data_IF_682780751114
#
_entry.id   IF_682780751114
#
_cell.length_a   1.000
_cell.length_b   1.000
_cell.length_c   1.000
_cell.angle_alpha   90.00
_cell.angle_beta   90.00
_cell.angle_gamma   90.00
#
_symmetry.space_group_name_H-M   'P 1'
#
loop_
_entity.id
_entity.type
_entity.pdbx_description
1 polymer ?
#
# COMPACT_ATOMS: atom_id res chain seq x y z
N UNK A 1 17.74 21.63 50.56
CA UNK A 1 16.37 21.67 49.51
C UNK A 1 17.38 21.52 48.09
N UNK A 2 17.10 20.11 48.17
CA UNK A 2 17.28 19.37 46.64
C UNK A 2 16.18 19.38 45.70
N UNK A 3 16.54 20.66 44.68
CA UNK A 3 15.68 20.53 43.14
C UNK A 3 16.54 19.23 42.54
N UNK A 4 15.26 18.05 42.83
CA UNK A 4 15.09 17.34 41.44
C UNK A 4 14.72 17.80 40.30
N UNK A 5 15.20 17.95 39.32
CA UNK A 5 14.59 17.81 38.02
C UNK A 5 13.89 16.25 37.61
N UNK A 6 12.44 16.90 36.95
CA UNK A 6 11.51 15.62 36.68
C UNK A 6 12.20 15.03 35.71
N UNK A 7 12.28 13.78 34.98
CA UNK A 7 12.85 13.19 34.35
C UNK A 7 12.28 13.61 32.94
N UNK A 8 12.88 13.55 32.14
CA UNK A 8 12.91 13.74 30.52
C UNK A 8 12.43 12.33 30.13
N UNK A 9 10.64 12.60 30.08
CA UNK A 9 10.09 11.12 28.97
C UNK A 9 10.65 11.10 27.80
N UNK A 10 11.72 10.46 27.62
CA UNK A 10 12.12 9.58 26.29
C UNK A 10 10.59 9.12 25.90
N UNK A 11 9.52 9.66 25.55
CA UNK A 11 8.56 9.43 24.70
C UNK A 11 9.19 9.30 23.45
N UNK A 12 9.57 8.42 22.66
CA UNK A 12 9.96 7.96 21.28
C UNK A 12 8.56 7.79 21.31
N UNK A 13 7.25 8.48 20.73
CA UNK A 13 6.23 7.93 20.22
C UNK A 13 6.70 7.65 18.41
N UNK A 14 6.89 6.18 18.50
CA UNK A 14 6.85 5.57 17.62
C UNK A 14 5.23 5.56 16.81
N UNK A 15 5.32 6.54 16.17
CA UNK A 15 3.95 6.81 15.55
C UNK A 15 3.82 5.75 14.45
N UNK A 16 4.01 4.65 14.39
CA UNK A 16 3.12 3.21 13.55
C UNK A 16 2.99 3.88 12.23
N UNK A 17 3.69 3.55 11.08
CA UNK A 17 3.53 4.00 9.69
C UNK A 17 2.71 2.87 9.40
N UNK A 18 1.49 3.63 8.38
CA UNK A 18 0.85 2.78 7.60
C UNK A 18 1.10 2.62 6.31
N UNK A 19 0.97 1.54 5.35
CA UNK A 19 1.17 0.73 4.21
C UNK A 19 -0.42 0.63 3.66
N UNK A 20 -0.74 1.17 3.02
CA UNK A 20 -2.03 0.57 1.96
C UNK A 20 -1.98 -0.15 1.02
N UNK A 21 -2.35 -1.47 0.68
CA UNK A 21 -2.28 -2.67 -0.31
C UNK A 21 -3.28 -2.65 -0.77
N UNK A 22 -3.87 -2.49 -1.88
CA UNK A 22 -5.06 -2.76 -2.63
C UNK A 22 -4.61 -3.91 -3.85
N UNK A 23 -6.12 -4.71 -3.61
CA UNK A 23 -6.03 -5.49 -4.88
C UNK A 23 -7.58 -4.23 -5.98
N UNK A 24 -7.68 -5.04 -7.37
CA UNK A 24 -8.27 -4.01 -8.26
C UNK A 24 -9.82 -4.88 -8.36
N UNK A 25 -9.57 -5.77 -8.91
CA UNK A 25 -10.85 -6.67 -9.32
C UNK A 25 -11.77 -7.11 -7.86
N UNK A 26 -13.40 -6.88 -8.45
CA UNK A 26 -14.08 -6.86 -6.93
C UNK A 26 -13.98 -6.35 -6.06
N UNK A 27 -12.45 -5.05 -5.82
CA UNK A 27 -12.10 -4.30 -4.90
C UNK A 27 -12.45 -3.40 -4.62
N UNK A 28 -11.87 -2.27 -6.22
CA UNK A 28 -12.14 -0.85 -6.31
C UNK A 28 -12.85 -0.61 -6.89
N UNK A 29 -14.09 0.56 -7.14
CA UNK A 29 -15.33 0.85 -8.04
C UNK A 29 -14.65 0.87 -9.36
N UNK A 30 -13.82 0.84 -9.75
CA UNK A 30 -13.70 0.77 -11.06
C UNK A 30 -13.96 -0.19 -11.99
N UNK A 31 -13.91 -1.57 -10.68
CA UNK A 31 -13.97 -2.87 -10.88
C UNK A 31 -14.59 -3.59 -9.93
N UNK A 32 -16.00 -3.17 -9.13
CA UNK A 32 -16.35 -3.97 -7.81
C UNK A 32 -17.18 -4.90 -7.58
N UNK A 33 -17.21 -5.62 -6.77
CA UNK A 33 -17.78 -6.98 -6.33
C UNK A 33 -19.40 -6.28 -7.12
N UNK A 34 -20.56 -7.15 -7.72
CA UNK A 34 -21.62 -6.65 -8.27
C UNK A 34 -22.43 -6.54 -7.31
N UNK A 35 -22.59 -7.04 -5.76
CA UNK A 35 -23.31 -7.22 -5.07
C UNK A 35 -23.01 -6.62 -3.62
N UNK A 36 -21.28 -6.43 -3.52
CA UNK A 36 -20.86 -6.09 -2.44
C UNK A 36 -19.86 -4.17 -2.62
N UNK A 37 -20.24 -3.55 -1.19
CA UNK A 37 -19.88 -2.21 -1.38
C UNK A 37 -18.04 -2.39 -1.93
N UNK A 38 -17.57 -1.76 -2.96
CA UNK A 38 -16.42 -1.71 -3.69
C UNK A 38 -15.49 -0.17 -2.90
N UNK A 39 -13.93 -0.14 -2.63
CA UNK A 39 -13.36 0.96 -2.20
C UNK A 39 -13.56 2.13 -3.59
N UNK A 40 -14.00 3.06 -3.06
CA UNK A 40 -13.74 4.37 -3.98
C UNK A 40 -12.47 4.70 -4.53
N UNK A 41 -12.59 4.72 -5.82
CA UNK A 41 -11.16 4.68 -6.47
C UNK A 41 -10.13 6.45 -6.33
N UNK A 42 -11.41 6.87 -5.90
CA UNK A 42 -11.06 8.48 -5.27
C UNK A 42 -10.14 8.30 -3.91
N UNK A 43 -10.99 7.61 -3.14
CA UNK A 43 -10.34 7.22 -1.92
C UNK A 43 -8.82 7.02 -2.09
N UNK A 44 -8.45 5.73 -2.69
CA UNK A 44 -6.61 5.46 -3.15
C UNK A 44 -6.39 6.72 -3.70
N UNK A 45 -7.10 7.41 -4.78
CA UNK A 45 -6.06 8.70 -4.82
C UNK A 45 -5.52 9.60 -4.24
N UNK A 46 -6.95 9.49 -3.12
CA UNK A 46 -6.81 10.70 -2.31
C UNK A 46 -5.61 10.22 -1.49
N UNK A 47 -5.69 8.83 -0.71
CA UNK A 47 -4.51 8.87 0.55
C UNK A 47 -3.27 8.80 -0.61
N UNK A 48 -2.77 8.43 -2.11
CA UNK A 48 -1.69 8.11 -2.68
C UNK A 48 -1.07 9.51 -2.71
N UNK A 49 -1.81 10.32 -3.20
CA UNK A 49 -1.76 12.20 -3.73
C UNK A 49 -1.64 13.12 -2.99
N UNK A 50 -2.90 12.54 -1.69
CA UNK A 50 -2.77 14.07 -0.68
C UNK A 50 -2.61 14.03 0.40
N UNK A 51 -2.28 12.80 0.51
CA UNK A 51 -1.15 12.71 1.96
C UNK A 51 0.26 11.77 2.02
N UNK A 52 0.76 11.34 3.59
CA UNK A 52 2.00 10.87 3.21
C UNK A 52 1.96 9.42 3.27
N UNK A 53 0.75 8.72 3.52
CA UNK A 53 0.20 6.95 3.24
C UNK A 53 0.75 6.66 1.95
N UNK A 54 1.82 5.66 1.91
CA UNK A 54 2.20 5.22 0.85
C UNK A 54 0.96 4.03 0.56
N UNK A 55 0.96 4.15 -0.83
CA UNK A 55 -0.26 3.45 -1.51
C UNK A 55 0.08 2.52 -2.44
N UNK A 56 -0.51 1.04 -2.67
CA UNK A 56 0.58 0.14 -3.80
C UNK A 56 -1.39 -0.58 -3.97
N UNK A 57 -0.54 -1.37 -5.87
CA UNK A 57 -1.78 -1.89 -6.17
C UNK A 57 -0.55 -3.82 -6.61
N UNK A 58 -1.32 -4.63 -5.34
CA UNK A 58 -0.93 -5.33 -5.01
C UNK A 58 -1.48 -6.83 -5.78
N UNK A 59 -2.32 -6.47 -6.46
CA UNK A 59 -3.59 -7.33 -6.90
C UNK A 59 -3.12 -7.12 -8.60
N UNK A 60 -4.63 -6.91 -9.28
CA UNK A 60 -4.64 -6.49 -10.86
C UNK A 60 -3.89 -5.36 -10.96
N UNK A 61 -2.37 -5.27 -11.58
CA UNK A 61 -2.16 -3.95 -11.88
C UNK A 61 -2.58 -2.78 -13.15
N UNK A 62 -3.65 -3.27 -13.41
CA UNK A 62 -4.54 -1.76 -13.89
C UNK A 62 -4.52 -0.92 -13.23
N UNK A 63 -5.03 -1.11 -11.77
CA UNK A 63 -4.86 -0.49 -10.95
C UNK A 63 -4.14 0.51 -10.72
N UNK A 64 -2.39 0.40 -11.10
CA UNK A 64 -1.17 1.15 -11.32
C UNK A 64 -1.33 2.47 -12.19
N UNK A 65 -2.12 2.55 -13.72
CA UNK A 65 -2.79 3.29 -14.59
C UNK A 65 -3.72 3.83 -14.00
N UNK A 66 -4.96 3.48 -13.65
CA UNK A 66 -5.93 3.57 -12.89
C UNK A 66 -6.34 4.18 -11.75
N UNK A 67 -5.03 4.57 -10.54
CA UNK A 67 -4.76 5.25 -9.59
C UNK A 67 -3.61 6.30 -9.49
N UNK A 68 -2.68 5.76 -10.55
CA UNK A 68 -1.63 6.81 -10.69
C UNK A 68 -0.57 6.25 -9.43
N UNK A 69 -0.77 4.44 -8.94
CA UNK A 69 0.37 4.11 -7.78
C UNK A 69 0.74 3.43 -8.63
N UNK A 70 1.70 2.91 -7.26
CA UNK A 70 3.14 2.27 -7.59
C UNK A 70 2.21 0.53 -7.84
N UNK A 71 2.89 -0.13 -8.57
CA UNK A 71 2.59 -1.69 -8.35
C UNK A 71 4.30 -2.58 -7.87
N UNK A 72 3.43 -4.09 -8.78
CA UNK A 72 4.80 -5.39 -8.14
C UNK A 72 5.87 -4.71 -8.36
N UNK A 73 6.01 -4.30 -10.34
CA UNK A 73 7.10 -4.14 -10.47
C UNK A 73 7.99 -2.75 -10.26
N UNK A 74 7.22 -1.60 -9.62
CA UNK A 74 8.49 -0.80 -9.26
C UNK A 74 8.52 -1.26 -7.88
N UNK A 75 8.18 -2.36 -6.84
CA UNK A 75 8.55 -3.20 -5.46
C UNK A 75 10.11 -4.06 -5.93
N UNK A 76 10.22 -4.80 -7.31
CA UNK A 76 10.54 -5.28 -7.66
C UNK A 76 12.23 -4.94 -8.08
N UNK A 77 11.89 -3.92 -8.56
CA UNK A 77 12.70 -2.53 -9.40
C UNK A 77 13.44 -2.10 -7.93
N UNK A 78 12.46 -1.61 -6.86
CA UNK A 78 13.46 -1.00 -5.80
C UNK A 78 13.93 -2.23 -4.78
N UNK A 79 13.83 -3.50 -4.96
CA UNK A 79 14.41 -4.13 -4.07
C UNK A 79 15.49 -4.65 -4.60
N UNK A 80 15.49 -4.83 -6.04
CA UNK A 80 16.64 -4.96 -6.79
C UNK A 80 17.96 -3.97 -7.00
N UNK A 81 17.07 -3.10 -7.81
CA UNK A 81 18.18 -1.35 -8.27
C UNK A 81 18.38 -0.90 -7.22
N UNK A 82 17.47 -0.54 -6.13
CA UNK A 82 17.53 0.64 -5.14
C UNK A 82 18.63 -0.03 -3.91
N UNK A 83 17.71 -1.32 -3.68
CA UNK A 83 18.23 -1.93 -2.15
C UNK A 83 19.51 -2.43 -2.40
N UNK A 84 19.79 -2.43 -3.94
CA UNK A 84 20.89 -3.61 -4.39
C UNK A 84 20.87 -5.00 -3.97
N UNK A 85 20.08 -5.54 -3.32
CA UNK A 85 19.60 -6.73 -2.69
C UNK A 85 19.65 -8.10 -3.89
N UNK A 86 19.90 -8.18 -5.28
CA UNK A 86 19.80 -9.16 -5.79
C UNK A 86 18.12 -9.32 -6.26
N UNK A 87 18.14 -10.29 -7.22
CA UNK A 87 16.24 -10.73 -7.87
C UNK A 87 15.68 -11.31 -6.44
N UNK A 88 14.06 -11.03 -6.59
CA UNK A 88 13.46 -10.92 -5.54
C UNK A 88 13.02 -12.85 -5.70
N UNK A 89 13.56 -13.65 -4.39
CA UNK A 89 13.13 -14.79 -3.98
C UNK A 89 11.83 -15.18 -3.04
N UNK A 90 10.95 -15.69 -4.68
CA UNK A 90 9.41 -15.82 -3.87
C UNK A 90 9.40 -17.27 -3.52
N UNK A 91 8.91 -17.48 -2.25
CA UNK A 91 8.89 -18.41 -1.58
C UNK A 91 7.76 -19.62 -2.05
N UNK A 92 6.66 -19.24 -3.04
CA UNK A 92 5.84 -20.40 -3.38
C UNK A 92 5.42 -19.74 -5.00
N UNK A 93 5.88 -19.38 -5.87
CA UNK A 93 5.67 -19.00 -6.85
C UNK A 93 6.13 -20.04 -7.60
N UNK A 94 5.53 -20.87 -8.67
CA UNK A 94 5.64 -21.63 -9.67
C UNK A 94 5.76 -20.53 -10.90
N UNK A 95 7.30 -19.79 -11.03
CA UNK A 95 7.54 -18.95 -12.00
C UNK A 95 7.17 -19.72 -13.71
N UNK A 96 7.61 -20.76 -13.70
CA UNK A 96 7.56 -21.87 -15.02
C UNK A 96 6.05 -21.67 -15.56
N UNK A 97 5.05 -21.46 -15.47
CA UNK A 97 3.95 -21.30 -16.14
C UNK A 97 3.43 -19.76 -16.48
N UNK A 98 4.02 -18.75 -15.97
CA UNK A 98 3.87 -17.21 -16.79
C UNK A 98 2.48 -16.65 -16.25
N UNK A 99 2.35 -15.80 -15.40
CA UNK A 99 2.13 -14.37 -15.62
C UNK A 99 1.58 -13.51 -14.55
N UNK A 100 2.18 -13.89 -13.10
CA UNK A 100 2.34 -13.02 -11.92
C UNK A 100 2.67 -14.21 -10.40
N UNK A 101 3.39 -13.05 -10.05
CA UNK A 101 3.94 -13.58 -8.76
C UNK A 101 2.48 -13.94 -7.93
N UNK A 102 2.36 -14.41 -6.98
CA UNK A 102 1.10 -14.78 -5.96
C UNK A 102 0.70 -13.95 -5.45
N UNK A 103 -0.37 -13.40 -5.33
CA UNK A 103 -0.97 -12.36 -4.30
C UNK A 103 -0.56 -12.36 -3.13
N UNK A 104 -0.27 -13.26 -1.97
CA UNK A 104 0.75 -12.97 -1.15
C UNK A 104 2.41 -12.42 -0.87
N UNK A 105 3.00 -13.27 -2.08
CA UNK A 105 4.02 -13.09 -2.74
C UNK A 105 4.25 -11.53 -2.40
N UNK A 106 3.62 -10.70 -3.59
CA UNK A 106 3.71 -9.20 -3.85
C UNK A 106 3.22 -8.97 -2.65
N UNK A 107 2.21 -8.98 -1.32
CA UNK A 107 2.39 -8.60 -0.38
C UNK A 107 3.84 -8.58 0.26
N UNK A 108 4.21 -9.85 0.62
CA UNK A 108 5.79 -10.21 1.22
C UNK A 108 6.81 -8.94 0.88
N UNK A 109 6.68 -9.18 -0.35
CA UNK A 109 7.93 -8.08 -1.26
C UNK A 109 7.59 -6.33 -1.11
N UNK A 110 6.48 -5.97 -0.89
CA UNK A 110 5.90 -4.68 -0.27
C UNK A 110 6.79 -4.77 0.98
N UNK A 111 6.25 -5.53 2.05
CA UNK A 111 6.89 -5.75 3.47
C UNK A 111 8.26 -5.09 3.40
N UNK A 112 8.95 -6.48 2.33
CA UNK A 112 10.22 -6.66 2.25
C UNK A 112 11.11 -5.49 2.29
N UNK A 113 10.51 -4.49 1.17
CA UNK A 113 11.25 -3.35 0.38
C UNK A 113 11.57 -2.11 2.05
N UNK A 114 10.29 -2.23 2.46
CA UNK A 114 9.84 -1.06 3.43
C UNK A 114 10.76 -1.74 4.76
N UNK A 115 10.60 -2.97 5.48
CA UNK A 115 12.06 -3.23 6.37
C UNK A 115 12.80 -2.89 6.07
N UNK A 116 13.61 -3.67 5.22
CA UNK A 116 14.96 -3.59 4.62
C UNK A 116 15.54 -2.00 4.50
N UNK A 117 13.89 -0.63 3.93
CA UNK A 117 14.43 0.75 3.92
C UNK A 117 14.70 1.39 5.04
N UNK A 118 13.98 0.84 5.99
CA UNK A 118 13.52 1.20 7.08
C UNK A 118 13.60 0.81 8.21
N UNK A 119 14.43 0.12 8.56
CA UNK A 119 15.29 -1.09 9.46
C UNK A 119 14.83 -0.80 11.44
N UNK A 120 14.49 0.65 11.75
CA UNK A 120 14.18 1.17 12.61
C UNK A 120 12.72 1.89 12.68
N UNK A 121 12.04 1.62 11.64
CA UNK A 121 10.78 2.24 11.96
C UNK A 121 9.82 1.18 12.00
N UNK A 122 8.40 0.85 12.84
CA UNK A 122 7.80 -0.03 12.68
C UNK A 122 6.57 0.30 11.90
N UNK A 123 6.12 -0.55 11.06
CA UNK A 123 5.01 -0.36 10.10
C UNK A 123 3.56 -1.23 10.26
N UNK A 124 2.69 -1.08 9.84
CA UNK A 124 1.62 -1.68 9.37
C UNK A 124 0.87 -1.53 8.31
N UNK A 125 0.71 -2.67 7.73
CA UNK A 125 0.24 -2.85 6.22
C UNK A 125 -1.15 -3.55 6.09
N UNK A 126 -1.73 -3.07 5.62
CA UNK A 126 -3.33 -3.48 5.42
C UNK A 126 -3.55 -3.79 4.13
N UNK A 127 -3.48 -5.17 4.04
CA UNK A 127 -4.04 -5.56 2.52
C UNK A 127 -5.79 -5.02 2.75
N UNK A 128 -6.32 -4.63 1.77
CA UNK A 128 -7.40 -4.84 1.35
C UNK A 128 -7.91 -5.51 -0.22
N UNK A 129 -8.51 -6.65 0.09
CA UNK A 129 -8.39 -7.68 -0.92
C UNK A 129 -10.05 -8.58 -0.84
N UNK A 130 -10.13 -8.79 -1.80
CA UNK A 130 -11.29 -9.62 -2.28
C UNK A 130 -11.18 -10.70 -1.84
N UNK A 131 -9.99 -11.29 -1.91
CA UNK A 131 -9.71 -12.45 -1.56
C UNK A 131 -8.95 -12.77 -0.15
N UNK A 132 -9.27 -13.67 0.45
CA UNK A 132 -9.03 -13.96 1.88
C UNK A 132 -7.20 -14.22 2.00
N UNK A 133 -6.24 -13.07 2.29
CA UNK A 133 -5.05 -13.17 3.40
C UNK A 133 -4.89 -12.53 3.93
N UNK A 134 -5.85 -13.21 5.08
CA UNK A 134 -6.17 -13.01 6.96
C UNK A 134 -4.72 -13.74 7.44
N UNK A 135 -4.57 -14.84 6.74
CA UNK A 135 -3.29 -15.58 7.18
C UNK A 135 -1.44 -15.27 7.05
N UNK A 136 -1.86 -13.68 6.41
CA UNK A 136 -0.34 -13.11 6.71
C UNK A 136 -0.30 -12.41 7.71
N UNK A 137 -1.64 -12.12 9.02
CA UNK A 137 -1.22 -11.55 10.31
C UNK A 137 0.02 -12.78 10.99
N UNK A 138 -0.07 -13.94 10.79
CA UNK A 138 0.89 -14.71 11.23
C UNK A 138 2.01 -14.92 11.61
N UNK A 139 2.45 -13.69 10.02
CA UNK A 139 3.77 -13.71 9.32
C UNK A 139 4.23 -12.60 9.57
N UNK A 140 3.31 -11.23 9.60
CA UNK A 140 4.05 -9.94 10.16
C UNK A 140 3.15 -9.48 10.37
N UNK A 141 3.53 -7.83 10.44
CA UNK A 141 2.29 -6.56 10.98
C UNK A 141 0.72 -6.45 9.80
N UNK A 142 0.27 -7.54 9.29
CA UNK A 142 -0.77 -6.91 8.22
C UNK A 142 -2.15 -7.15 8.74
N UNK A 143 -3.09 -6.23 8.41
CA UNK A 143 -3.90 -6.17 8.81
C UNK A 143 -4.74 -6.32 7.16
N UNK A 144 -5.81 -7.64 7.53
CA UNK A 144 -6.85 -7.70 6.23
C UNK A 144 -7.89 -7.21 6.36
N UNK A 145 -8.72 -6.28 4.96
CA UNK A 145 -10.25 -6.69 4.77
C UNK A 145 -10.38 -6.68 3.84
N UNK A 146 -11.50 -7.16 3.68
CA UNK A 146 -12.42 -7.24 2.31
C UNK A 146 -12.64 -5.65 2.34
N UNK A 147 -13.19 -5.56 1.20
CA UNK A 147 -12.84 -4.59 0.09
C UNK A 147 -14.41 -3.94 0.90
N UNK A 148 -15.71 -4.30 1.33
CA UNK A 148 -16.49 -3.60 2.31
C UNK A 148 -16.64 -3.68 3.73
N UNK A 149 -16.01 -4.54 4.39
CA UNK A 149 -15.51 -4.16 5.60
C UNK A 149 -14.21 -3.03 5.83
N UNK A 150 -13.36 -2.91 4.59
CA UNK A 150 -12.47 -2.12 5.08
C UNK A 150 -13.32 -0.70 4.82
N UNK A 151 -13.85 -0.08 3.64
CA UNK A 151 -15.06 0.86 3.33
C UNK A 151 -15.84 1.33 5.00
N UNK A 152 -16.53 0.59 5.72
CA UNK A 152 -16.99 0.52 6.68
C UNK A 152 -16.14 1.09 7.82
N UNK A 153 -14.90 -0.02 8.47
CA UNK A 153 -14.02 0.53 9.29
C UNK A 153 -13.42 1.75 8.81
N UNK A 154 -13.20 2.15 7.59
CA UNK A 154 -12.93 3.66 7.34
C UNK A 154 -13.99 4.78 7.75
N UNK A 155 -15.46 4.46 7.37
CA UNK A 155 -16.64 5.18 7.77
C UNK A 155 -16.61 5.23 9.33
N UNK A 156 -16.37 4.41 9.96
CA UNK A 156 -16.11 4.38 11.32
C UNK A 156 -15.18 4.54 12.20
N UNK A 157 -13.40 4.67 11.54
CA UNK A 157 -12.67 5.37 11.90
C UNK A 157 -11.82 4.20 12.43
N UNK A 158 -12.41 2.62 12.24
CA UNK A 158 -11.33 1.66 13.15
C UNK A 158 -10.76 1.13 12.50
N UNK A 159 -10.06 1.59 10.90
CA UNK A 159 -9.26 1.73 9.89
C UNK A 159 -8.01 2.01 10.62
N UNK A 160 -8.23 3.30 11.03
CA UNK A 160 -7.06 4.09 11.68
C UNK A 160 -6.08 4.72 10.94
N UNK A 161 -7.00 5.23 9.45
CA UNK A 161 -6.79 5.91 8.64
C UNK A 161 -7.40 7.14 8.09
N UNK A 162 -6.92 8.32 7.90
CA UNK A 162 -7.51 9.31 7.72
C UNK A 162 -9.02 9.13 6.60
N UNK A 163 -10.19 9.27 7.04
CA UNK A 163 -11.35 9.50 6.04
C UNK A 163 -11.10 10.33 4.48
N UNK A 164 -11.46 9.95 3.59
CA UNK A 164 -11.09 10.79 2.53
C UNK A 164 -12.12 11.78 2.46
N UNK A 165 -12.39 12.29 1.68
CA UNK A 165 -13.25 13.71 1.72
C UNK A 165 -14.33 13.14 0.89
N UNK A 166 -15.61 13.21 1.21
CA UNK A 166 -16.84 12.81 0.32
C UNK A 166 -17.25 13.23 -1.25
N UNK A 167 -16.33 14.31 -1.23
CA UNK A 167 -16.05 14.83 -2.73
C UNK A 167 -14.75 14.60 -3.48
N UNK A 168 -13.79 13.60 -3.19
CA UNK A 168 -12.13 13.79 -2.83
C UNK A 168 -12.06 13.43 -4.53
N UNK A 169 -13.10 12.28 -4.90
CA UNK A 169 -12.61 12.14 -6.38
C UNK A 169 -14.12 11.34 -6.47
N UNK A 170 -14.97 11.72 -7.23
CA UNK A 170 -15.99 11.19 -8.31
C UNK A 170 -15.78 10.44 -9.15
N UNK A 171 -16.01 9.22 -9.44
CA UNK A 171 -15.97 8.23 -10.65
C UNK A 171 -16.79 8.96 -12.01
N UNK A 172 -16.98 10.12 -11.71
CA UNK A 172 -17.34 10.63 -12.68
C UNK A 172 -16.97 11.34 -13.92
N UNK A 173 -16.77 10.12 -14.92
CA UNK A 173 -15.92 10.27 -16.15
C UNK A 173 -14.80 10.14 -16.04
N UNK A 174 -14.09 9.05 -15.91
CA UNK A 174 -12.53 8.87 -16.51
C UNK A 174 -13.27 7.99 -17.57
N UNK A 175 -13.14 7.82 -18.69
CA UNK A 175 -13.61 7.12 -19.92
C UNK A 175 -12.02 6.01 -19.82
N UNK A 176 -12.00 5.24 -19.07
CA UNK A 176 -10.77 4.74 -19.50
C UNK A 176 -10.49 3.77 -20.39
N UNK A 177 -9.32 3.84 -21.22
CA UNK A 177 -9.67 2.60 -22.35
C UNK A 177 -8.69 1.85 -21.98
N UNK A 178 -9.98 0.84 -21.30
CA UNK A 178 -9.55 -0.40 -20.66
C UNK A 178 -8.85 -1.30 -21.61
N UNK A 179 -7.69 -1.43 -22.05
CA UNK A 179 -6.99 -2.33 -23.05
C UNK A 179 -6.87 -3.16 -22.22
N UNK A 180 -7.20 -4.73 -22.78
CA UNK A 180 -7.11 -5.60 -21.75
C UNK A 180 -5.61 -5.98 -21.76
N UNK A 181 -4.83 -5.08 -21.74
CA UNK A 181 -2.82 -5.49 -22.06
C UNK A 181 -3.05 -4.50 -20.47
N UNK A 182 -2.73 -5.17 -19.28
CA UNK A 182 -2.22 -4.46 -18.35
C UNK A 182 -0.71 -3.75 -18.25
N UNK A 183 -0.41 -2.72 -17.77
CA UNK A 183 0.83 -1.80 -18.02
C UNK A 183 1.70 -2.34 -16.74
N UNK A 184 2.53 -3.49 -17.25
CA UNK A 184 3.57 -4.07 -16.68
C UNK A 184 5.06 -3.34 -16.74
N UNK A 185 4.80 -2.17 -17.43
CA UNK A 185 6.44 -1.70 -17.42
C UNK A 185 6.39 -0.65 -16.31
N UNK A 186 7.94 -0.69 -15.57
CA UNK A 186 8.18 0.30 -14.81
C UNK A 186 7.55 1.69 -15.07
N UNK A 187 7.20 2.30 -14.20
CA UNK A 187 7.22 3.99 -14.09
C UNK A 187 8.19 4.27 -13.56
N UNK A 188 9.14 4.59 -14.50
CA UNK A 188 10.24 5.59 -13.69
C UNK A 188 9.95 6.50 -12.72
N UNK A 189 8.77 7.60 -13.27
CA UNK A 189 8.01 8.64 -12.11
C UNK A 189 8.06 8.21 -11.34
N UNK A 190 7.09 7.00 -10.84
CA UNK A 190 6.89 6.86 -10.09
C UNK A 190 8.00 6.29 -8.79
N UNK A 191 8.45 5.00 -9.55
CA UNK A 191 9.74 5.06 -8.99
C UNK A 191 10.58 5.80 -8.30
N UNK A 192 10.71 6.88 -8.95
CA UNK A 192 11.36 8.06 -8.46
C UNK A 192 10.98 8.80 -7.39
N UNK A 193 9.31 9.06 -7.35
CA UNK A 193 9.01 9.86 -6.08
C UNK A 193 8.85 9.02 -5.10
N UNK A 194 8.38 7.30 -5.01
CA UNK A 194 8.84 6.53 -4.30
C UNK A 194 10.20 6.75 -3.49
N UNK A 195 11.04 6.52 -4.10
CA UNK A 195 12.58 6.48 -3.77
C UNK A 195 12.86 8.09 -3.19
N UNK A 196 12.29 8.82 -3.57
CA UNK A 196 12.14 10.31 -2.46
C UNK A 196 11.41 10.27 -1.39
N UNK A 197 10.50 9.68 -1.26
CA UNK A 197 9.60 9.27 -0.19
C UNK A 197 10.09 8.53 0.96
N UNK A 198 10.58 7.24 0.51
CA UNK A 198 11.64 6.27 1.41
C UNK A 198 13.01 7.14 1.55
N UNK A 199 13.30 8.25 0.94
CA UNK A 199 14.61 8.90 1.08
C UNK A 199 14.74 10.16 2.78
N UNK A 200 12.95 10.47 2.75
CA UNK A 200 12.79 11.64 3.40
C UNK A 200 12.58 11.18 5.31
N UNK A 201 13.29 10.27 5.85
CA UNK A 201 13.48 10.71 7.76
C UNK A 201 11.98 11.80 8.06
N UNK A 202 11.30 11.10 8.58
CA UNK A 202 10.15 11.97 9.00
C UNK A 202 11.05 13.01 10.43
N UNK A 203 11.42 14.05 10.08
CA UNK A 203 12.00 15.16 10.23
C UNK A 203 10.29 16.41 10.86
N UNK A 204 9.59 15.78 11.66
CA UNK A 204 8.36 16.49 11.93
C UNK A 204 9.02 17.20 13.78
N UNK A 205 9.56 18.47 12.95
CA UNK A 205 9.57 19.48 14.19
C UNK A 205 9.30 20.66 14.07
N UNK A 206 7.81 21.35 14.16
CA UNK A 206 7.63 22.43 14.26
C UNK A 206 6.50 22.72 14.92
#
# INVERSE_FOLDING_TARGET
MICTEPPVSNHIETTERIVLCFDRDSTVSVNGHPEKRAVPIGWIQWWAHCTDIPVWATGNQHLKSEAEIPGLAEAESLWEEYLCNGEYEYENSEFENHIKPRRRDGLRLVQDVYEETFPDEDFRFVAVDDADVSDLSDEGPWNHYFPWDFVTAVESDEAEVEQPPSDAFRNEGVPFNSTDEPDFEIQEQTVTEIKEELRTPISSDR
#
